data_IF_844689268146
#
_entry.id   IF_844689268146
#
_cell.length_a   1.000
_cell.length_b   1.000
_cell.length_c   1.000
_cell.angle_alpha   90.00
_cell.angle_beta   90.00
_cell.angle_gamma   90.00
#
_symmetry.space_group_name_H-M   'P 1'
#
loop_
_entity.id
_entity.type
_entity.pdbx_description
1 polymer ?
#
# COMPACT_ATOMS: atom_id res chain seq x y z
N UNK A 1 0.05 11.43 -21.91
CA UNK A 1 1.21 10.97 -23.10
C UNK A 1 -0.21 10.23 -24.07
N UNK A 2 -1.25 11.35 -24.88
CA UNK A 2 -2.20 10.41 -25.68
C UNK A 2 -2.12 9.59 -26.52
N UNK A 3 -1.55 9.37 -26.95
CA UNK A 3 -1.01 8.80 -28.50
C UNK A 3 -0.40 7.49 -27.89
N UNK A 4 0.73 7.63 -27.36
CA UNK A 4 1.08 6.04 -26.56
C UNK A 4 0.00 5.44 -25.58
N UNK A 5 -0.82 6.14 -24.72
CA UNK A 5 -2.11 5.56 -23.86
C UNK A 5 -3.06 4.73 -25.04
N UNK A 6 -3.45 5.49 -26.33
CA UNK A 6 -4.45 5.31 -26.98
C UNK A 6 -3.61 3.66 -28.19
N UNK A 7 -2.39 3.85 -28.25
CA UNK A 7 -1.55 2.61 -28.77
C UNK A 7 -1.33 1.65 -27.79
N UNK A 8 -1.30 1.61 -26.52
CA UNK A 8 -1.25 0.51 -25.73
C UNK A 8 -2.73 0.16 -25.75
N UNK A 9 -3.62 0.68 -25.58
CA UNK A 9 -5.03 0.39 -25.15
C UNK A 9 -5.68 -0.31 -26.88
N UNK A 10 -4.80 -0.20 -27.37
CA UNK A 10 -5.09 -0.71 -29.39
C UNK A 10 -4.56 -2.08 -29.16
N UNK A 11 -3.45 -1.93 -28.36
CA UNK A 11 -2.43 -3.21 -28.65
C UNK A 11 -3.25 -4.35 -27.65
N UNK A 12 -3.45 -3.65 -26.80
CA UNK A 12 -4.21 -4.47 -25.25
C UNK A 12 -5.62 -5.67 -25.81
N UNK A 13 -6.04 -4.70 -26.59
CA UNK A 13 -7.50 -5.26 -27.02
C UNK A 13 -7.48 -6.13 -28.39
N UNK A 14 -6.10 -5.70 -29.46
CA UNK A 14 -5.87 -6.58 -30.62
C UNK A 14 -5.65 -8.20 -29.46
N UNK A 15 -4.06 -8.16 -28.50
CA UNK A 15 -3.85 -9.12 -27.81
C UNK A 15 -5.30 -10.05 -26.83
N UNK A 16 -6.10 -9.09 -26.55
CA UNK A 16 -6.99 -9.89 -25.60
C UNK A 16 -7.76 -10.51 -26.81
N UNK A 17 -7.91 -10.53 -28.17
CA UNK A 17 -8.96 -10.96 -29.00
C UNK A 17 -7.97 -12.43 -29.75
N UNK A 18 -6.60 -11.73 -30.38
CA UNK A 18 -5.48 -12.60 -31.34
C UNK A 18 -5.32 -13.68 -30.64
N UNK A 19 -4.50 -13.31 -29.06
CA UNK A 19 -3.31 -13.70 -28.89
C UNK A 19 -3.73 -15.35 -28.44
N UNK A 20 -2.56 -15.83 -27.83
CA UNK A 20 -2.81 -17.01 -27.12
C UNK A 20 -3.45 -17.24 -26.36
N UNK A 21 -4.28 -17.83 -25.40
CA UNK A 21 -4.81 -18.03 -24.19
C UNK A 21 -4.23 -17.43 -23.09
N UNK A 22 -3.05 -17.25 -22.73
CA UNK A 22 -2.87 -17.24 -21.43
C UNK A 22 -2.35 -15.25 -21.59
N UNK A 23 -1.79 -14.84 -22.69
CA UNK A 23 -1.65 -13.54 -23.28
C UNK A 23 -3.07 -12.79 -23.77
N UNK A 24 -3.96 -13.13 -23.81
CA UNK A 24 -5.13 -12.60 -24.20
C UNK A 24 -5.91 -12.82 -22.78
N UNK A 25 -5.71 -13.25 -22.08
CA UNK A 25 -5.95 -13.43 -20.51
C UNK A 25 -5.62 -12.13 -19.70
N UNK A 26 -4.33 -12.07 -19.72
CA UNK A 26 -3.35 -10.80 -19.08
C UNK A 26 -3.98 -9.26 -20.10
N UNK A 27 -3.75 -9.51 -21.01
CA UNK A 27 -4.48 -8.15 -22.29
C UNK A 27 -5.58 -7.79 -21.00
N UNK A 28 -6.86 -8.63 -21.39
CA UNK A 28 -8.40 -8.86 -20.18
C UNK A 28 -8.16 -8.18 -18.87
N UNK A 29 -7.18 -8.43 -18.76
CA UNK A 29 -7.37 -8.39 -16.96
C UNK A 29 -6.60 -7.06 -16.86
N UNK A 30 -5.25 -6.48 -17.91
CA UNK A 30 -4.62 -5.43 -17.93
C UNK A 30 -5.86 -4.47 -18.15
N UNK A 31 -6.66 -4.91 -19.10
CA UNK A 31 -7.43 -3.65 -19.59
C UNK A 31 -8.83 -3.26 -18.66
N UNK A 32 -8.60 -4.16 -17.27
CA UNK A 32 -9.71 -3.43 -16.50
C UNK A 32 -9.39 -2.59 -15.74
N UNK A 33 -8.17 -2.33 -15.58
CA UNK A 33 -7.48 -0.92 -15.09
C UNK A 33 -7.04 0.00 -16.24
N UNK A 34 -7.47 0.08 -17.48
CA UNK A 34 -6.95 0.88 -18.29
C UNK A 34 -6.77 2.52 -17.98
N UNK A 35 -8.08 3.19 -17.10
CA UNK A 35 -7.94 4.59 -16.40
C UNK A 35 -6.75 4.41 -15.37
N UNK A 36 -6.65 3.58 -14.41
CA UNK A 36 -5.34 4.20 -13.78
C UNK A 36 -4.00 3.51 -14.15
N UNK A 37 -3.67 2.78 -15.87
CA UNK A 37 -2.36 3.03 -15.93
C UNK A 37 -1.37 4.31 -16.25
N UNK A 38 -2.04 5.21 -16.20
CA UNK A 38 -1.11 6.45 -16.47
C UNK A 38 -1.80 7.49 -15.34
N UNK A 39 -1.53 7.05 -13.90
CA UNK A 39 -1.80 7.79 -13.26
C UNK A 39 -0.38 8.45 -12.60
N UNK A 40 0.51 7.67 -12.83
CA UNK A 40 2.02 8.42 -12.40
C UNK A 40 2.05 9.49 -13.12
N UNK A 41 1.42 9.39 -14.39
CA UNK A 41 2.09 10.00 -15.92
C UNK A 41 1.07 11.88 -15.21
N UNK A 42 -0.31 11.51 -14.68
CA UNK A 42 -0.98 12.70 -14.43
C UNK A 42 -0.67 13.05 -13.12
N UNK A 43 -0.09 12.06 -11.86
CA UNK A 43 0.09 13.01 -10.63
C UNK A 43 1.30 12.97 -10.53
N UNK A 44 2.28 14.43 -10.23
CA UNK A 44 3.31 14.41 -9.98
C UNK A 44 3.95 13.63 -8.27
N UNK A 45 4.79 13.12 -8.62
CA UNK A 45 5.59 12.38 -7.56
C UNK A 45 4.68 10.73 -7.10
N UNK A 46 4.07 10.22 -7.74
CA UNK A 46 3.48 8.57 -8.32
C UNK A 46 5.04 8.49 -9.07
N UNK A 47 5.48 7.17 -8.39
CA UNK A 47 6.67 6.37 -8.90
C UNK A 47 5.52 5.70 -10.31
N UNK A 48 6.15 5.09 -11.72
CA UNK A 48 5.70 4.33 -12.23
C UNK A 48 5.27 2.46 -12.30
N UNK A 49 5.91 2.04 -10.54
CA UNK A 49 6.25 1.50 -10.15
C UNK A 49 5.60 1.18 -8.91
N UNK A 50 4.84 -0.21 -8.73
CA UNK A 50 4.14 -1.07 -7.72
C UNK A 50 5.33 -1.31 -5.95
N UNK A 51 6.37 -0.78 -6.67
CA UNK A 51 7.06 -1.21 -5.31
C UNK A 51 6.94 -0.61 -3.70
N UNK A 52 6.20 0.30 -3.64
CA UNK A 52 5.34 1.25 -2.69
C UNK A 52 4.73 0.13 -2.06
N UNK A 53 3.70 -0.61 -2.98
CA UNK A 53 2.63 -0.67 -3.07
C UNK A 53 2.88 -2.41 -2.30
N UNK A 54 3.72 -3.12 -2.90
CA UNK A 54 4.58 -4.40 -2.29
C UNK A 54 5.36 -4.13 -1.27
N UNK A 55 5.98 -2.86 -0.77
CA UNK A 55 6.61 -3.07 0.30
C UNK A 55 6.02 -2.97 1.10
N UNK A 56 4.45 -2.62 1.77
CA UNK A 56 3.90 -2.65 2.36
C UNK A 56 3.59 -3.66 2.67
N UNK A 57 3.04 -4.51 2.07
CA UNK A 57 2.16 -5.63 1.75
C UNK A 57 3.39 -6.20 2.17
N UNK A 58 4.45 -6.89 1.70
CA UNK A 58 5.47 -7.82 2.41
C UNK A 58 5.75 -8.59 3.16
N UNK A 59 5.27 -7.55 4.78
CA UNK A 59 5.35 -8.03 5.63
C UNK A 59 4.27 -8.99 6.50
N UNK A 60 2.63 -8.49 6.06
CA UNK A 60 1.89 -9.42 5.66
C UNK A 60 1.75 -10.92 4.92
N UNK A 61 2.41 -10.71 3.47
CA UNK A 61 2.34 -11.67 2.97
C UNK A 61 4.08 -12.46 3.63
N UNK A 62 4.57 -12.32 3.99
CA UNK A 62 5.73 -13.21 4.97
C UNK A 62 4.98 -13.87 5.86
N UNK A 63 4.24 -13.09 6.97
CA UNK A 63 3.95 -13.76 8.17
C UNK A 63 2.60 -14.80 7.66
N UNK A 64 1.85 -14.25 6.24
CA UNK A 64 1.00 -15.77 6.47
C UNK A 64 1.69 -17.39 5.63
N UNK A 65 3.28 -16.68 4.82
CA UNK A 65 3.70 -17.77 4.14
C UNK A 65 4.68 -18.55 5.29
N UNK A 66 5.30 -18.14 6.30
CA UNK A 66 5.85 -18.68 7.37
C UNK A 66 5.18 -19.09 8.70
N UNK A 67 3.67 -18.75 8.76
CA UNK A 67 3.12 -18.82 10.26
C UNK A 67 1.62 -19.46 9.60
N UNK A 68 0.98 -19.59 8.33
CA UNK A 68 -0.05 -19.76 8.05
C UNK A 68 -0.94 -19.37 8.39
N UNK A 69 -0.64 -18.01 8.66
CA UNK A 69 -1.76 -16.99 8.91
C UNK A 69 -2.72 -17.14 10.49
N UNK A 70 -4.03 -17.02 10.57
CA UNK A 70 -4.83 -16.59 11.69
C UNK A 70 -6.17 -17.66 11.45
N UNK A 71 -6.45 -18.61 12.35
CA UNK A 71 -7.66 -19.44 12.88
C UNK A 71 -8.54 -19.14 13.07
N UNK A 72 -8.47 -17.81 13.98
CA UNK A 72 -9.93 -17.44 14.28
C UNK A 72 -10.42 -15.76 14.14
N UNK A 73 -11.50 -14.95 14.24
CA UNK A 73 -11.54 -14.20 13.58
C UNK A 73 -11.09 -13.07 14.49
N UNK A 74 -10.75 -12.96 15.82
CA UNK A 74 -9.83 -12.37 16.97
C UNK A 74 -8.41 -12.29 16.63
N UNK A 75 -7.90 -13.53 16.24
CA UNK A 75 -6.22 -13.48 15.32
C UNK A 75 -6.07 -12.86 13.98
N UNK A 76 -7.24 -12.63 13.31
CA UNK A 76 -7.09 -11.57 12.30
C UNK A 76 -6.89 -10.00 12.43
N UNK A 77 -8.09 -9.88 13.61
CA UNK A 77 -8.06 -8.39 14.20
C UNK A 77 -7.01 -8.21 15.03
N UNK A 78 -6.56 -8.76 15.32
CA UNK A 78 -4.78 -8.75 15.97
C UNK A 78 -3.83 -8.26 14.90
N UNK A 79 -3.55 -9.64 14.24
CA UNK A 79 -2.73 -8.95 12.97
C UNK A 79 -3.25 -8.53 11.83
N UNK A 80 -4.18 -7.89 11.55
CA UNK A 80 -5.29 -6.56 10.92
C UNK A 80 -4.33 -5.31 11.19
N UNK A 81 -4.64 -5.18 13.21
CA UNK A 81 -4.17 -3.93 13.39
C UNK A 81 -2.66 -4.24 13.69
N UNK A 82 -2.18 -4.69 14.22
CA UNK A 82 -0.29 -4.50 14.32
C UNK A 82 0.23 -4.36 13.04
N UNK A 83 0.05 -5.13 11.83
CA UNK A 83 0.66 -4.90 10.83
C UNK A 83 0.20 -3.77 10.25
N UNK A 84 -0.92 -2.92 10.29
CA UNK A 84 -1.52 -1.20 10.21
C UNK A 84 -0.32 -0.52 10.52
N UNK A 85 -0.68 -0.89 12.27
CA UNK A 85 0.23 0.21 13.05
C UNK A 85 2.09 -0.11 12.90
N UNK A 86 2.64 -0.95 12.84
CA UNK A 86 3.71 -1.23 12.28
C UNK A 86 3.97 -0.57 10.70
N UNK A 87 3.46 -0.35 9.57
CA UNK A 87 3.18 -0.19 8.16
C UNK A 87 3.55 1.26 8.65
N UNK A 88 2.39 1.47 9.08
CA UNK A 88 2.15 3.21 8.97
C UNK A 88 3.26 3.84 9.90
N UNK A 89 3.69 3.09 11.26
CA UNK A 89 5.16 4.37 11.70
C UNK A 89 6.03 4.00 11.31
N UNK A 90 6.50 3.06 10.50
CA UNK A 90 7.04 2.46 9.25
C UNK A 90 7.40 3.91 8.67
N UNK A 91 6.57 3.97 7.60
CA UNK A 91 5.98 5.48 7.33
C UNK A 91 6.19 6.66 7.83
N UNK A 92 5.95 6.66 8.66
CA UNK A 92 6.33 8.26 9.71
C UNK A 92 7.47 8.01 10.14
N UNK A 93 8.30 7.14 9.75
CA UNK A 93 9.60 7.06 10.13
C UNK A 93 9.33 7.34 12.11
N UNK A 94 8.41 6.51 12.58
CA UNK A 94 8.73 6.26 13.99
C UNK A 94 8.68 5.38 15.06
N UNK A 95 8.96 5.25 15.49
CA UNK A 95 9.50 3.60 16.66
C UNK A 95 8.47 3.23 16.77
N UNK A 96 7.95 1.99 16.49
CA UNK A 96 7.14 1.17 16.71
C UNK A 96 6.91 0.61 17.85
N UNK A 97 7.53 0.09 18.43
CA UNK A 97 7.95 -0.43 20.33
C UNK A 97 7.75 0.43 21.28
N UNK A 98 7.87 1.70 20.73
CA UNK A 98 7.89 3.02 21.88
C UNK A 98 6.65 3.80 21.69
N UNK A 99 5.93 3.47 20.55
CA UNK A 99 4.33 3.81 20.02
C UNK A 99 3.71 2.99 20.82
N UNK A 100 3.75 1.44 20.98
CA UNK A 100 3.10 0.51 21.47
C UNK A 100 2.94 0.67 22.87
N UNK A 101 4.41 0.49 23.24
CA UNK A 101 4.46 0.88 24.85
C UNK A 101 3.84 1.73 25.62
N UNK A 102 4.00 3.29 24.80
CA UNK A 102 3.27 4.19 25.42
C UNK A 102 1.57 4.07 25.32
N UNK A 103 0.93 3.63 24.09
CA UNK A 103 -0.35 3.43 24.09
C UNK A 103 -0.81 2.40 25.00
N UNK A 104 0.23 1.53 25.50
CA UNK A 104 -0.28 0.42 25.99
C UNK A 104 -0.26 1.11 27.74
N UNK A 105 0.67 1.70 28.42
CA UNK A 105 0.99 2.47 29.07
C UNK A 105 -0.30 4.04 29.43
N UNK A 106 -0.83 4.36 28.24
CA UNK A 106 -1.79 5.42 28.76
C UNK A 106 -3.18 4.39 28.97
N UNK A 107 -3.06 3.59 28.07
CA UNK A 107 -4.74 3.04 28.17
C UNK A 107 -4.71 2.27 29.54
N UNK A 108 -3.76 1.87 30.00
CA UNK A 108 -3.53 1.37 31.63
C UNK A 108 -3.97 1.92 32.44
N UNK A 109 -3.61 3.28 32.65
CA UNK A 109 -3.61 4.11 33.48
C UNK A 109 -5.35 5.22 32.59
N UNK A 110 -5.50 5.28 31.97
CA UNK A 110 -6.74 5.89 31.61
C UNK A 110 -6.82 7.02 30.88
N UNK A 111 -5.19 7.33 30.41
CA UNK A 111 -4.71 8.46 29.97
C UNK A 111 -5.06 8.93 28.48
N UNK A 112 -4.43 9.69 27.87
CA UNK A 112 -4.79 10.03 26.92
C UNK A 112 -2.94 9.19 25.81
N UNK A 113 -4.30 8.30 24.51
CA UNK A 113 -2.81 7.35 23.65
C UNK A 113 -2.48 8.11 22.90
N UNK A 114 -1.33 8.02 22.47
CA UNK A 114 -0.44 8.88 21.33
C UNK A 114 -1.12 8.34 20.17
N UNK A 115 -0.93 9.78 19.62
CA UNK A 115 -2.02 10.04 18.22
C UNK A 115 -1.24 8.83 16.86
N UNK A 116 -2.35 8.03 16.54
CA UNK A 116 -2.02 6.96 15.63
C UNK A 116 -1.71 7.97 13.73
N UNK A 117 -2.25 9.04 13.61
CA UNK A 117 -2.33 9.89 12.39
C UNK A 117 -0.37 10.60 12.45
N UNK A 118 -0.22 11.13 11.21
CA UNK A 118 0.86 11.58 11.27
C UNK A 118 1.10 13.05 12.19
N UNK A 119 1.99 13.22 13.41
CA UNK A 119 2.37 14.36 14.08
C UNK A 119 2.59 15.48 13.03
N UNK A 120 1.16 16.12 12.47
CA UNK A 120 2.13 17.54 12.14
C UNK A 120 3.54 18.01 11.80
N UNK A 121 4.74 17.80 11.30
CA UNK A 121 6.22 18.22 11.88
C UNK A 121 5.56 19.56 11.37
N UNK A 122 5.66 20.56 12.65
CA UNK A 122 5.90 21.63 12.26
C UNK A 122 6.70 22.38 10.68
N UNK A 123 6.54 22.82 9.81
CA UNK A 123 6.77 23.46 8.60
C UNK A 123 7.57 24.31 9.57
N UNK A 124 8.95 23.92 9.01
CA UNK A 124 10.74 24.36 9.56
C UNK A 124 10.39 25.91 8.08
N UNK A 125 9.94 27.02 9.12
CA UNK A 125 10.37 28.19 7.72
C UNK A 125 11.86 28.22 7.47
N UNK A 126 12.45 27.51 6.77
CA UNK A 126 13.71 27.75 5.87
C UNK A 126 13.41 29.10 4.91
N UNK A 127 13.44 30.48 5.69
CA UNK A 127 14.28 31.62 4.42
C UNK A 127 15.55 31.34 4.78
N UNK A 128 16.14 31.55 3.36
CA UNK A 128 17.06 31.93 2.97
C UNK A 128 16.81 32.26 1.55
#
# INVERSE_FOLDING_TARGET
MPEVEREVGRLLRRAAIHSKKKTAGMAREILQWEKCLWTFVDVLGLEPTHNFGERCLRHAVMYRKTSFGTQSPQGSRFVERILTAVTTLKLQRRGVLTFLTDTLRAHRRGLQTPSFGATQSAKKADGI
#
